data_IF_074841777360
#
_entry.id   IF_074841777360
#
_cell.length_a   1.000
_cell.length_b   1.000
_cell.length_c   1.000
_cell.angle_alpha   90.00
_cell.angle_beta   90.00
_cell.angle_gamma   90.00
#
_symmetry.space_group_name_H-M   'P 1'
#
loop_
_entity.id
_entity.type
_entity.pdbx_description
1 polymer ?
#
# COMPACT_ATOMS: atom_id res chain seq x y z
N UNK A 1 15.48 21.47 1.08
CA UNK A 1 15.45 20.37 2.07
C UNK A 1 15.84 19.14 2.24
N UNK A 2 16.84 18.49 2.64
CA UNK A 2 17.51 17.55 2.81
C UNK A 2 16.56 16.34 3.01
N UNK A 3 15.97 15.55 2.01
CA UNK A 3 15.26 14.77 1.96
C UNK A 3 15.56 13.77 3.32
N UNK A 4 14.69 13.15 4.16
CA UNK A 4 15.23 11.88 4.49
C UNK A 4 15.20 10.72 3.59
N UNK A 5 15.30 9.53 5.03
CA UNK A 5 15.23 8.44 4.61
C UNK A 5 13.85 7.07 4.60
N UNK A 6 13.55 6.97 3.68
CA UNK A 6 12.13 6.06 3.25
C UNK A 6 12.63 4.64 3.44
N UNK A 7 11.35 4.07 4.41
CA UNK A 7 11.43 2.79 4.62
C UNK A 7 10.63 2.04 4.45
N UNK A 8 10.60 0.53 3.93
CA UNK A 8 9.62 -0.04 3.65
C UNK A 8 9.82 -2.17 3.50
N UNK A 9 8.69 -2.42 4.39
CA UNK A 9 9.06 -4.01 4.69
C UNK A 9 8.59 -4.81 3.15
N UNK A 10 7.76 -3.87 2.17
CA UNK A 10 7.27 -4.54 1.19
C UNK A 10 7.80 -4.54 -0.63
N UNK A 11 7.83 -5.06 -0.91
CA UNK A 11 8.60 -5.00 -2.33
C UNK A 11 7.60 -4.09 -3.11
N UNK A 12 6.25 -4.11 -3.02
CA UNK A 12 5.84 -3.07 -4.09
C UNK A 12 5.64 -3.32 -5.56
N UNK A 13 6.62 -3.89 -6.27
CA UNK A 13 7.16 -4.09 -7.59
C UNK A 13 7.20 -5.42 -7.33
N UNK A 14 5.75 -6.58 -7.55
CA UNK A 14 5.54 -7.87 -7.48
C UNK A 14 5.26 -7.88 -9.26
N UNK A 15 5.82 -8.93 -9.30
CA UNK A 15 5.50 -9.81 -10.82
C UNK A 15 4.67 -10.72 -10.71
N UNK A 16 4.19 -11.48 -11.92
CA UNK A 16 3.37 -12.68 -12.17
C UNK A 16 1.95 -12.23 -11.96
N UNK A 17 0.97 -12.84 -11.74
CA UNK A 17 -0.66 -12.71 -12.08
C UNK A 17 -0.82 -11.29 -11.20
N UNK A 18 -1.95 -10.48 -12.15
CA UNK A 18 -2.30 -8.97 -11.95
C UNK A 18 -3.58 -9.22 -11.41
N UNK A 19 -3.18 -8.17 -10.07
CA UNK A 19 -4.13 -8.05 -8.82
C UNK A 19 -4.42 -6.79 -8.82
N UNK A 20 -5.78 -5.91 -8.26
CA UNK A 20 -5.62 -4.10 -8.32
C UNK A 20 -4.82 -4.08 -7.30
N UNK A 21 -4.55 -5.23 -6.54
CA UNK A 21 -3.11 -4.56 -5.15
C UNK A 21 -2.31 -3.99 -6.04
N UNK A 22 -1.80 -5.24 -6.85
CA UNK A 22 -0.16 -4.87 -7.37
C UNK A 22 -0.39 -3.96 -8.00
N UNK A 23 -1.24 -3.44 -9.00
CA UNK A 23 -1.45 -2.53 -9.43
C UNK A 23 -1.11 -0.88 -9.12
N UNK A 24 -1.83 -1.08 -8.20
CA UNK A 24 -2.03 0.22 -7.27
C UNK A 24 -0.69 0.48 -6.31
N UNK A 25 0.19 -1.15 -5.78
CA UNK A 25 1.38 -1.18 -5.37
C UNK A 25 2.33 -0.62 -6.64
N UNK A 26 2.09 -0.60 -7.56
CA UNK A 26 3.60 -0.12 -8.37
C UNK A 26 3.42 0.90 -9.11
N UNK A 27 1.90 1.39 -9.04
CA UNK A 27 1.81 2.69 -9.61
C UNK A 27 1.87 3.77 -8.44
N UNK A 28 2.06 3.70 -6.77
CA UNK A 28 2.58 3.90 -5.66
C UNK A 28 3.95 4.27 -6.32
N UNK A 29 4.36 3.33 -6.22
CA UNK A 29 6.18 3.26 -6.17
C UNK A 29 6.56 3.92 -7.51
N UNK A 30 6.03 4.05 -8.32
CA UNK A 30 6.59 4.37 -9.49
C UNK A 30 6.29 6.37 -9.62
N UNK A 31 5.56 6.54 -9.12
CA UNK A 31 4.63 7.84 -8.63
C UNK A 31 6.11 8.55 -7.33
N UNK A 32 6.34 7.63 -6.56
CA UNK A 32 7.08 8.28 -6.05
C UNK A 32 8.36 7.96 -6.06
N UNK A 33 8.83 7.58 -6.83
CA UNK A 33 10.43 7.64 -6.96
C UNK A 33 10.31 8.90 -8.47
N UNK A 34 9.45 8.91 -9.32
CA UNK A 34 8.79 9.51 -9.88
C UNK A 34 9.18 11.49 -9.50
N UNK A 35 8.74 11.75 -8.10
CA UNK A 35 8.42 12.29 -7.67
C UNK A 35 10.05 12.94 -6.63
N UNK A 36 10.13 11.92 -6.36
CA UNK A 36 12.00 11.59 -5.87
C UNK A 36 12.34 12.44 -4.44
N UNK A 37 11.02 12.35 -3.53
CA UNK A 37 11.38 13.10 -2.65
C UNK A 37 12.29 12.58 -1.45
N UNK A 38 12.50 11.86 -1.09
CA UNK A 38 13.76 11.21 -0.59
C UNK A 38 14.96 10.86 -1.03
N UNK A 39 16.19 10.89 -0.22
CA UNK A 39 17.48 10.91 -0.37
C UNK A 39 17.93 9.55 -0.80
N UNK A 40 17.22 8.54 0.59
CA UNK A 40 17.41 6.91 -0.26
C UNK A 40 16.11 6.31 0.10
N UNK A 41 15.59 5.28 -0.42
CA UNK A 41 14.72 4.54 -0.18
C UNK A 41 15.12 2.82 0.45
N UNK A 42 14.58 2.30 1.35
CA UNK A 42 15.24 1.62 1.45
C UNK A 42 14.67 0.54 1.93
N UNK A 43 14.41 -0.53 1.38
CA UNK A 43 13.65 -2.03 1.25
C UNK A 43 14.04 -3.15 1.66
N UNK A 44 13.46 -3.89 2.81
CA UNK A 44 13.83 -4.81 3.74
C UNK A 44 12.63 -6.02 3.11
N UNK A 45 13.15 -7.04 2.18
CA UNK A 45 12.61 -7.91 1.65
C UNK A 45 12.91 -9.37 2.28
N UNK A 46 11.82 -10.18 1.53
CA UNK A 46 12.24 -11.21 2.06
C UNK A 46 13.10 -12.32 0.45
N UNK A 47 13.01 -11.21 -0.74
CA UNK A 47 13.33 -11.57 -1.71
C UNK A 47 14.42 -10.51 -2.20
N UNK A 48 15.65 -10.37 -1.87
CA UNK A 48 16.11 -9.43 -2.35
C UNK A 48 16.56 -9.49 -3.99
N UNK A 49 16.66 -10.43 -4.62
CA UNK A 49 17.58 -10.77 -6.05
C UNK A 49 16.06 -10.27 -6.97
N UNK A 50 15.19 -11.43 -6.62
CA UNK A 50 13.57 -10.91 -7.13
C UNK A 50 12.96 -9.23 -7.48
N UNK A 51 13.46 -8.14 -6.23
CA UNK A 51 13.19 -7.29 -6.22
C UNK A 51 14.58 -6.48 -6.93
N UNK A 52 15.37 -6.68 -6.77
CA UNK A 52 16.40 -6.30 -7.90
C UNK A 52 15.78 -6.05 -9.20
N UNK A 53 15.65 -7.43 -9.60
CA UNK A 53 15.64 -7.63 -11.20
C UNK A 53 14.58 -6.63 -11.19
N UNK A 54 13.11 -6.30 -10.78
CA UNK A 54 11.96 -5.36 -10.84
C UNK A 54 12.50 -4.24 -11.24
N UNK A 55 13.10 -3.70 -10.30
CA UNK A 55 14.15 -2.53 -10.36
C UNK A 55 14.98 -2.11 -11.45
N UNK A 56 16.20 -2.81 -11.92
CA UNK A 56 16.47 -3.22 -13.05
C UNK A 56 15.41 -2.73 -14.46
N UNK A 57 14.64 -3.10 -14.78
CA UNK A 57 13.15 -2.35 -15.23
C UNK A 57 12.57 -0.80 -14.94
N UNK A 58 13.14 -0.29 -14.31
CA UNK A 58 12.75 0.86 -14.12
C UNK A 58 13.98 1.93 -13.44
N UNK A 59 14.99 1.61 -14.01
CA UNK A 59 16.34 2.48 -13.97
C UNK A 59 16.41 4.00 -14.33
N UNK A 60 15.08 3.79 -15.33
CA UNK A 60 14.75 5.56 -15.46
C UNK A 60 14.23 5.84 -14.81
N UNK A 61 13.59 5.79 -13.68
CA UNK A 61 12.83 6.38 -13.11
C UNK A 61 13.57 7.34 -12.35
N UNK A 62 13.92 8.96 -11.72
CA UNK A 62 14.96 9.34 -10.95
C UNK A 62 14.87 9.10 -9.96
N UNK A 63 14.55 8.18 -8.65
CA UNK A 63 15.07 7.47 -7.75
C UNK A 63 16.24 6.71 -8.02
N UNK A 64 15.57 5.79 -8.61
CA UNK A 64 16.06 4.41 -9.64
C UNK A 64 17.30 4.99 -9.88
N UNK A 65 17.28 5.55 -10.78
CA UNK A 65 18.74 6.19 -11.81
C UNK A 65 19.70 6.92 -10.91
N UNK A 66 19.28 7.43 -9.80
CA UNK A 66 20.75 8.10 -8.93
C UNK A 66 20.88 7.10 -7.73
N UNK A 67 20.87 6.08 -7.45
CA UNK A 67 21.44 4.70 -6.97
C UNK A 67 20.91 4.71 -5.56
N UNK A 68 19.55 5.78 -5.43
CA UNK A 68 19.18 5.70 -4.06
C UNK A 68 18.12 4.89 -3.80
N UNK A 69 18.12 3.88 -4.43
CA UNK A 69 17.43 2.55 -4.07
C UNK A 69 18.33 1.33 -2.95
N UNK A 70 18.01 1.08 -2.40
CA UNK A 70 18.77 0.12 -1.30
C UNK A 70 17.98 -1.48 -0.97
N UNK A 71 18.18 -2.54 -1.01
CA UNK A 71 17.64 -3.83 -0.96
C UNK A 71 18.60 -4.40 0.03
N UNK A 72 17.76 -4.88 1.03
CA UNK A 72 18.16 -5.39 2.13
C UNK A 72 17.67 -6.84 2.48
N UNK A 73 18.06 -7.82 2.79
CA UNK A 73 17.49 -8.72 3.68
C UNK A 73 16.42 -8.49 4.58
N UNK A 74 14.90 -9.25 5.11
CA UNK A 74 14.57 -8.69 6.36
C UNK A 74 15.17 -8.54 7.34
N UNK A 75 16.04 -9.31 7.62
CA UNK A 75 16.91 -9.69 8.62
C UNK A 75 18.05 -9.02 8.87
N UNK A 76 18.19 -7.76 7.86
CA UNK A 76 19.09 -6.80 8.17
C UNK A 76 18.42 -5.81 9.38
N UNK A 77 16.69 -5.88 8.87
CA UNK A 77 15.66 -4.83 9.50
C UNK A 77 15.88 -4.37 10.95
N UNK A 78 16.60 -4.66 11.87
CA UNK A 78 16.72 -4.65 13.09
C UNK A 78 18.24 -3.75 13.55
N UNK A 79 19.14 -4.27 12.90
CA UNK A 79 20.30 -3.16 12.54
C UNK A 79 20.35 -1.83 12.00
N UNK A 80 19.66 -1.91 11.09
CA UNK A 80 18.88 -0.66 9.98
C UNK A 80 18.65 -0.01 11.01
N UNK A 81 17.36 -0.26 11.74
CA UNK A 81 16.61 -0.02 12.81
C UNK A 81 17.05 0.57 13.77
N UNK A 82 18.34 0.43 14.53
CA UNK A 82 19.39 0.72 15.39
C UNK A 82 20.59 2.12 14.56
N UNK A 83 21.14 1.98 13.61
CA UNK A 83 21.71 2.87 12.75
C UNK A 83 20.99 3.95 12.31
N UNK A 84 19.96 3.61 11.55
CA UNK A 84 19.22 4.86 10.62
C UNK A 84 18.84 5.12 11.33
N UNK A 85 18.80 7.01 11.22
CA UNK A 85 17.49 7.87 11.71
C UNK A 85 16.54 8.27 10.55
N UNK A 86 15.51 7.21 9.84
CA UNK A 86 14.46 6.98 9.44
C UNK A 86 13.54 8.15 9.15
N UNK A 87 12.91 8.43 7.96
CA UNK A 87 12.07 9.91 8.44
C UNK A 87 10.56 8.98 8.46
N UNK A 88 10.40 8.00 7.64
CA UNK A 88 9.18 7.24 7.55
C UNK A 88 9.46 6.30 7.22
N UNK A 89 8.98 5.14 7.31
CA UNK A 89 8.42 3.76 6.76
C UNK A 89 6.67 4.10 5.96
N UNK A 90 6.54 3.11 5.51
CA UNK A 90 5.40 3.10 4.34
C UNK A 90 5.00 1.38 4.22
N UNK A 91 4.13 0.91 4.10
CA UNK A 91 4.01 -0.56 3.81
C UNK A 91 2.66 -0.37 2.50
N UNK A 92 2.76 -1.23 2.46
CA UNK A 92 1.87 -1.89 0.70
C UNK A 92 0.27 -2.17 1.59
N UNK A 93 0.14 -2.46 2.73
CA UNK A 93 -0.89 -3.54 3.65
C UNK A 93 -0.52 -2.77 4.94
N UNK A 94 -2.28 -2.49 6.22
CA UNK A 94 -1.72 -2.50 7.09
C UNK A 94 -1.57 -3.67 8.13
N UNK A 95 -2.04 -4.61 7.89
CA UNK A 95 -2.20 -5.96 8.34
C UNK A 95 -1.21 -6.83 8.39
N UNK A 96 -0.29 -6.49 7.27
CA UNK A 96 1.12 -7.52 7.60
C UNK A 96 2.39 -6.61 7.70
N UNK A 97 2.36 -6.64 8.96
CA UNK A 97 3.45 -5.93 9.69
C UNK A 97 3.93 -4.77 10.26
N UNK A 98 2.77 -4.04 10.10
CA UNK A 98 2.90 -1.97 10.41
C UNK A 98 2.95 -2.50 12.58
N UNK A 99 1.77 -2.95 13.43
CA UNK A 99 2.22 -3.38 14.52
C UNK A 99 3.15 -3.92 14.83
N UNK A 100 4.34 -4.94 14.19
CA UNK A 100 5.52 -5.49 14.38
C UNK A 100 6.45 -4.22 14.35
N UNK A 101 6.51 -3.95 13.28
CA UNK A 101 7.30 -3.01 13.11
C UNK A 101 7.47 -1.58 14.35
N UNK A 102 6.23 -0.76 14.06
CA UNK A 102 6.10 -0.31 15.00
C UNK A 102 6.31 -0.82 16.77
N UNK A 103 6.44 -1.90 17.25
CA UNK A 103 7.18 -2.56 18.23
C UNK A 103 8.43 -2.52 17.80
N UNK A 104 9.13 -2.95 17.11
CA UNK A 104 10.62 -2.83 16.41
C UNK A 104 11.07 -1.49 16.67
N UNK A 105 10.46 -0.68 16.30
CA UNK A 105 10.69 0.86 16.15
C UNK A 105 11.38 1.41 17.37
N UNK A 106 9.70 1.07 17.94
CA UNK A 106 10.09 1.92 19.45
C UNK A 106 11.20 1.11 20.13
N UNK A 107 11.68 -0.08 20.24
CA UNK A 107 12.80 -1.06 21.36
C UNK A 107 14.23 -0.73 20.51
N UNK A 108 13.95 -0.32 19.31
CA UNK A 108 15.21 -0.39 18.57
C UNK A 108 16.14 0.81 17.90
N UNK A 109 15.18 1.53 17.49
CA UNK A 109 14.85 3.09 16.80
C UNK A 109 15.35 3.88 17.73
N UNK A 110 16.97 5.34 17.70
CA UNK A 110 17.67 6.29 18.20
C UNK A 110 16.40 7.73 18.50
N UNK A 111 15.23 7.48 16.85
CA UNK A 111 14.21 8.47 17.44
C UNK A 111 13.13 7.76 16.78
N UNK A 112 11.90 8.01 17.63
CA UNK A 112 10.14 7.68 16.32
C UNK A 112 9.78 8.41 15.30
N UNK A 113 9.91 7.56 14.00
CA UNK A 113 9.65 7.49 12.87
C UNK A 113 7.97 7.71 12.40
N UNK A 114 7.00 8.15 11.62
CA UNK A 114 6.15 7.93 11.37
C UNK A 114 5.92 6.15 10.85
N UNK A 115 4.78 5.33 10.76
CA UNK A 115 4.78 4.01 9.95
C UNK A 115 3.18 4.54 9.47
N UNK A 116 2.83 4.33 8.25
CA UNK A 116 2.18 4.67 7.31
C UNK A 116 1.51 3.30 6.60
N UNK A 117 0.91 3.13 6.09
CA UNK A 117 0.35 2.01 5.12
C UNK A 117 -1.41 2.16 4.53
N UNK A 118 -1.48 1.46 3.19
CA UNK A 118 -2.59 2.21 2.74
C UNK A 118 -3.52 0.67 2.57
N UNK A 119 -4.84 0.24 2.63
CA UNK A 119 -5.64 -0.02 2.81
C UNK A 119 -6.32 -1.09 1.22
N UNK A 120 -6.22 -2.01 0.91
CA UNK A 120 -6.68 -2.47 -0.19
C UNK A 120 -7.97 -3.34 -0.01
N UNK A 121 -7.66 -4.54 0.52
CA UNK A 121 -9.02 -5.06 0.79
C UNK A 121 -9.68 -5.05 2.51
N UNK A 122 -11.06 -5.18 2.72
CA UNK A 122 -11.01 -4.80 4.49
C UNK A 122 -12.47 -5.97 4.49
N UNK A 123 -12.49 -6.83 3.55
CA UNK A 123 -13.78 -7.96 3.46
C UNK A 123 -13.29 -9.56 4.32
N UNK A 124 -11.92 -9.56 4.27
CA UNK A 124 -11.85 -10.99 4.64
C UNK A 124 -12.23 -11.23 6.20
N UNK A 125 -12.62 -12.41 6.27
CA UNK A 125 -13.41 -13.03 7.76
C UNK A 125 -12.31 -12.46 8.94
N UNK A 126 -11.43 -12.90 8.93
CA UNK A 126 -9.93 -12.72 9.72
C UNK A 126 -9.37 -11.05 9.98
N UNK A 127 -10.15 -10.41 9.13
CA UNK A 127 -9.27 -8.53 8.99
C UNK A 127 -10.30 -8.07 10.26
N UNK A 128 -10.82 -7.87 10.94
CA UNK A 128 -11.38 -7.44 12.19
C UNK A 128 -10.04 -8.08 13.18
N UNK A 129 -10.11 -9.46 13.33
CA UNK A 129 -9.21 -9.62 14.41
C UNK A 129 -7.59 -9.18 14.50
N UNK A 130 -7.73 -8.99 13.01
CA UNK A 130 -5.95 -8.39 12.63
C UNK A 130 -5.71 -6.73 13.25
N UNK A 131 -6.91 -5.87 12.98
CA UNK A 131 -6.71 -4.68 13.53
C UNK A 131 -6.57 -4.61 14.99
N UNK A 132 -6.68 -5.74 15.84
CA UNK A 132 -6.70 -5.34 17.38
C UNK A 132 -5.00 -5.16 17.67
N UNK A 133 -4.22 -5.78 17.21
CA UNK A 133 -2.89 -5.56 17.33
C UNK A 133 -2.22 -4.26 17.05
N UNK A 134 -3.04 -3.63 16.18
CA UNK A 134 -3.17 -2.03 16.03
C UNK A 134 -3.37 -0.85 17.12
N UNK A 135 -3.55 -1.81 18.35
CA UNK A 135 -4.42 -0.69 19.57
C UNK A 135 -3.62 -1.38 20.83
N UNK A 136 -2.45 -0.31 21.23
CA UNK A 136 -1.60 -0.59 22.01
C UNK A 136 -0.96 0.60 22.30
N UNK A 137 -0.32 0.37 23.71
CA UNK A 137 0.68 1.41 24.20
C UNK A 137 1.56 2.27 23.33
N UNK A 138 2.14 1.29 22.58
CA UNK A 138 3.41 2.14 21.51
C UNK A 138 2.91 2.17 20.30
N UNK A 139 1.57 2.36 19.56
CA UNK A 139 0.90 3.39 18.59
C UNK A 139 1.91 4.87 19.26
N UNK A 140 1.74 5.29 18.24
CA UNK A 140 1.87 6.94 18.14
C UNK A 140 1.34 7.63 17.31
N UNK A 141 0.24 9.11 17.49
CA UNK A 141 0.05 9.72 17.03
C UNK A 141 0.42 10.40 15.27
N UNK A 142 1.41 9.86 15.00
CA UNK A 142 2.45 9.97 14.01
C UNK A 142 1.85 8.46 12.83
N UNK A 143 1.48 7.45 13.35
CA UNK A 143 1.38 6.36 12.52
C UNK A 143 -0.38 6.35 11.81
N UNK A 144 -0.13 5.97 10.61
CA UNK A 144 -1.49 6.40 10.12
C UNK A 144 -1.86 4.97 9.15
N UNK A 145 -2.76 4.92 8.97
CA UNK A 145 -3.86 3.78 7.72
C UNK A 145 -4.35 4.66 6.66
N UNK A 146 -3.50 4.21 5.66
CA UNK A 146 -4.36 5.69 4.29
C UNK A 146 -5.46 4.65 3.78
N UNK A 147 -6.86 5.10 3.88
CA UNK A 147 -8.07 4.57 3.60
C UNK A 147 -8.30 4.99 2.17
N UNK A 148 -8.49 3.73 1.28
CA UNK A 148 -8.88 4.10 -0.22
C UNK A 148 -9.76 4.79 -0.20
N UNK A 149 -10.52 4.82 0.51
CA UNK A 149 -12.30 5.56 0.64
C UNK A 149 -12.71 6.12 1.93
N UNK A 150 -13.65 6.99 1.61
CA UNK A 150 -14.66 6.81 2.70
C UNK A 150 -15.50 5.86 3.57
N UNK A 151 -15.69 5.13 2.33
CA UNK A 151 -16.45 3.52 2.76
C UNK A 151 -15.61 2.79 3.58
N UNK A 152 -14.28 2.67 3.19
CA UNK A 152 -12.97 2.09 3.49
C UNK A 152 -12.56 2.33 5.01
N UNK A 153 -12.62 3.70 5.22
CA UNK A 153 -12.35 4.37 6.43
C UNK A 153 -13.61 4.08 7.31
N UNK A 154 -14.90 4.82 7.10
CA UNK A 154 -16.03 3.83 7.74
C UNK A 154 -15.99 2.42 8.50
N UNK A 155 -15.33 1.55 7.80
CA UNK A 155 -15.48 0.13 8.10
C UNK A 155 -14.18 0.08 8.86
N UNK A 156 -12.67 0.22 8.88
CA UNK A 156 -12.04 0.01 9.82
C UNK A 156 -12.24 0.87 10.73
N UNK A 157 -12.94 2.21 10.82
CA UNK A 157 -13.36 3.05 12.42
C UNK A 157 -14.27 1.91 13.18
N UNK A 158 -15.49 1.36 12.45
CA UNK A 158 -16.29 0.35 12.99
C UNK A 158 -15.32 -1.13 13.46
N UNK A 159 -13.95 -1.28 12.86
CA UNK A 159 -13.10 -2.15 13.42
C UNK A 159 -12.89 -1.98 14.64
N UNK A 160 -12.05 -0.93 14.93
CA UNK A 160 -11.46 -0.34 16.01
C UNK A 160 -12.65 -0.39 17.09
N UNK A 161 -13.59 0.23 16.60
CA UNK A 161 -14.81 0.75 17.81
C UNK A 161 -15.30 -0.68 18.41
N UNK A 162 -15.27 -2.01 17.66
CA UNK A 162 -15.92 -2.84 18.06
C UNK A 162 -15.36 -3.70 18.77
N UNK A 163 -13.44 -3.90 18.36
CA UNK A 163 -12.76 -4.16 19.12
C UNK A 163 -11.90 -3.50 20.50
N UNK A 164 -12.43 -2.31 20.56
CA UNK A 164 -12.32 -1.21 21.78
C UNK A 164 -13.10 -2.21 22.77
N UNK A 165 -14.53 -1.98 22.79
CA UNK A 165 -15.78 -2.68 22.90
C UNK A 165 -15.38 -4.17 23.01
N UNK A 166 -15.69 -4.72 22.91
CA UNK A 166 -15.53 -6.34 22.76
C UNK A 166 -14.48 -6.67 23.94
N UNK A 167 -12.89 -6.06 23.41
CA UNK A 167 -11.57 -6.45 24.29
C UNK A 167 -11.45 -5.91 25.50
N UNK A 168 -12.74 -4.34 26.22
CA UNK A 168 -12.84 -4.17 27.06
C UNK A 168 -11.02 -3.07 27.22
N UNK A 169 -10.98 -2.50 25.91
CA UNK A 169 -9.17 -2.00 26.16
C UNK A 169 -9.26 -0.52 26.73
N UNK A 170 -7.89 -0.68 27.11
CA UNK A 170 -7.89 0.95 27.61
C UNK A 170 -8.11 2.01 26.63
N UNK A 171 -8.99 2.54 27.16
CA UNK A 171 -9.30 4.00 25.88
C UNK A 171 -8.01 4.84 25.68
N UNK A 172 -6.77 5.05 26.73
CA UNK A 172 -5.81 5.84 26.43
C UNK A 172 -5.03 5.39 25.65
N UNK A 173 -4.92 4.11 25.34
CA UNK A 173 -3.98 3.22 24.31
C UNK A 173 -4.47 3.77 22.75
N UNK A 174 -3.70 4.69 22.19
CA UNK A 174 -3.74 4.51 20.73
C UNK A 174 -4.02 3.76 19.61
N UNK A 175 -4.55 4.08 18.67
CA UNK A 175 -4.42 3.27 17.06
C UNK A 175 -4.04 4.57 15.88
N UNK A 176 -3.84 3.68 15.14
CA UNK A 176 -3.45 4.72 13.60
C UNK A 176 -4.21 5.33 13.49
N UNK A 177 -4.20 6.80 13.08
CA UNK A 177 -4.97 7.34 12.58
C UNK A 177 -5.09 7.08 10.91
N UNK A 178 -6.69 7.17 11.11
CA UNK A 178 -7.31 6.79 9.50
C UNK A 178 -7.63 8.11 8.55
N UNK A 179 -6.52 8.03 7.41
CA UNK A 179 -6.31 8.99 6.26
C UNK A 179 -7.10 8.61 5.32
N UNK A 180 -8.20 9.69 4.56
CA UNK A 180 -8.67 9.18 3.65
C UNK A 180 -7.73 10.02 1.92
N UNK A 181 -7.33 8.40 1.60
CA UNK A 181 -6.34 8.82 0.60
C UNK A 181 -6.46 7.85 -0.86
N UNK A 182 -7.74 8.52 -1.70
CA UNK A 182 -8.13 7.52 -2.69
C UNK A 182 -6.75 7.06 -3.28
N UNK A 183 -6.88 5.48 -4.24
CA UNK A 183 -5.80 5.43 -5.17
C UNK A 183 -6.03 6.27 -6.24
N UNK A 184 -4.95 6.95 -6.77
CA UNK A 184 -4.19 7.21 -7.86
C UNK A 184 -4.59 7.03 -9.03
N UNK A 185 -4.87 7.36 -10.16
CA UNK A 185 -4.88 7.06 -11.57
C UNK A 185 -3.99 7.52 -12.37
N UNK A 186 -2.81 7.02 -13.18
CA UNK A 186 -2.43 7.84 -14.07
C UNK A 186 -3.49 8.04 -15.29
N UNK A 187 -4.05 9.81 -15.53
CA UNK A 187 -4.95 9.92 -16.40
C UNK A 187 -4.01 9.24 -18.12
N UNK A 188 -2.49 9.85 -18.50
CA UNK A 188 -2.19 9.88 -20.10
C UNK A 188 -2.12 8.12 -19.84
N UNK A 189 -2.48 6.99 -18.93
CA UNK A 189 -2.27 5.86 -19.27
C UNK A 189 -4.16 5.69 -20.15
N UNK A 190 -5.10 6.51 -19.86
CA UNK A 190 -6.30 6.61 -20.52
C UNK A 190 -6.39 7.97 -20.85
N UNK A 191 -6.32 7.55 -22.36
CA UNK A 191 -6.25 8.91 -23.42
C UNK A 191 -7.69 8.83 -23.60
N UNK A 192 -8.62 9.87 -24.01
CA UNK A 192 -9.96 9.63 -24.29
C UNK A 192 -9.78 8.87 -25.91
N UNK A 193 -10.64 8.25 -26.34
CA UNK A 193 -10.40 7.35 -27.49
C UNK A 193 -11.09 8.23 -28.67
N UNK A 194 -10.29 8.25 -29.61
CA UNK A 194 -11.31 8.98 -30.95
C UNK A 194 -12.19 8.24 -31.36
N UNK A 195 -13.14 9.06 -31.97
CA UNK A 195 -14.26 8.53 -32.39
C UNK A 195 -14.28 7.12 -33.57
N UNK A 196 -13.23 7.47 -34.08
CA UNK A 196 -12.40 6.09 -34.63
C UNK A 196 -12.31 4.76 -34.29
N UNK A 197 -11.29 4.91 -33.13
CA UNK A 197 -10.65 3.97 -32.15
C UNK A 197 -12.34 3.81 -31.34
N UNK A 198 -13.19 4.28 -30.94
CA UNK A 198 -14.31 3.94 -30.94
C UNK A 198 -15.61 3.37 -31.56
N UNK A 199 -15.35 3.09 -32.53
CA UNK A 199 -16.14 2.59 -33.62
C UNK A 199 -15.28 1.19 -33.75
N UNK A 200 -13.90 1.46 -34.52
CA UNK A 200 -13.37 -0.09 -34.24
C UNK A 200 -13.24 -1.01 -33.20
N UNK A 201 -13.59 -0.25 -31.88
CA UNK A 201 -14.05 -0.77 -30.76
C UNK A 201 -15.10 -1.59 -30.36
N UNK A 202 -16.30 -1.05 -30.79
CA UNK A 202 -17.65 -1.38 -31.11
C UNK A 202 -17.46 -2.43 -32.03
N UNK A 203 -17.64 -2.29 -33.46
CA UNK A 203 -17.20 -3.20 -34.52
C UNK A 203 -16.47 -4.89 -33.90
N UNK A 204 -15.26 -4.56 -33.32
CA UNK A 204 -14.90 -5.78 -32.88
C UNK A 204 -15.81 -6.55 -31.74
N UNK A 205 -16.70 -5.59 -31.09
CA UNK A 205 -17.94 -6.48 -29.90
C UNK A 205 -18.96 -6.51 -30.73
N UNK A 206 -19.21 -6.42 -31.91
CA UNK A 206 -20.58 -6.64 -32.48
C UNK A 206 -21.37 -5.62 -31.98
N UNK A 207 -21.25 -4.03 -31.44
CA UNK A 207 -21.56 -3.43 -31.30
C UNK A 207 -22.06 -2.36 -32.10
N UNK A 208 -23.64 -2.27 -32.24
CA UNK A 208 -24.10 -0.70 -33.24
C UNK A 208 -23.47 0.54 -32.70
N UNK A 209 -23.29 1.50 -33.20
CA UNK A 209 -23.05 2.63 -33.07
C UNK A 209 -23.92 3.71 -32.04
N UNK A 210 -25.43 3.01 -31.62
CA UNK A 210 -26.24 4.00 -31.03
C UNK A 210 -26.41 2.98 -29.75
N UNK A 211 -26.12 1.79 -29.49
CA UNK A 211 -26.35 0.55 -28.34
C UNK A 211 -25.66 1.49 -27.17
N UNK A 212 -26.54 1.37 -26.09
CA UNK A 212 -26.09 1.88 -24.34
C UNK A 212 -25.36 0.57 -24.32
N UNK A 213 -23.88 0.63 -23.55
CA UNK A 213 -23.28 -0.71 -23.47
C UNK A 213 -22.93 -0.32 -22.08
N UNK A 214 -23.09 -1.43 -21.33
CA UNK A 214 -23.23 -2.03 -19.57
C UNK A 214 -21.81 -3.03 -19.44
N UNK A 215 -21.39 -2.31 -19.13
CA UNK A 215 -19.62 -3.40 -18.56
C UNK A 215 -20.04 -3.63 -17.34
N UNK A 216 -19.84 -5.34 -16.99
CA UNK A 216 -19.10 -5.41 -15.58
C UNK A 216 -17.82 -6.23 -15.98
N UNK A 217 -17.08 -5.40 -15.44
CA UNK A 217 -15.39 -5.99 -15.30
C UNK A 217 -15.05 -6.04 -14.23
N UNK A 218 -14.59 -7.31 -14.13
CA UNK A 218 -13.83 -7.76 -12.59
C UNK A 218 -13.33 -8.98 -12.70
N UNK A 219 -12.63 -9.54 -11.32
CA UNK A 219 -11.95 -10.95 -11.59
C UNK A 219 -13.38 -11.84 -10.76
N UNK A 220 -13.39 -13.02 -11.43
CA UNK A 220 -14.80 -14.38 -11.08
C UNK A 220 -13.98 -14.86 -10.22
N UNK A 221 -14.22 -14.57 -8.64
CA UNK A 221 -13.84 -15.37 -7.27
C UNK A 221 -15.03 -15.84 -6.63
N UNK A 222 -14.84 -16.93 -6.53
CA UNK A 222 -16.03 -17.38 -5.16
C UNK A 222 -15.46 -17.41 -3.79
N UNK A 223 -14.46 -16.69 -3.54
CA UNK A 223 -14.12 -16.70 -2.48
C UNK A 223 -14.29 -15.42 -1.96
N UNK A 224 -14.13 -14.39 -2.55
CA UNK A 224 -13.96 -12.66 -2.20
C UNK A 224 -14.57 -11.70 -3.23
N UNK A 225 -15.21 -12.46 -3.85
CA UNK A 225 -16.02 -11.57 -5.20
C UNK A 225 -17.10 -11.78 -5.82
N UNK A 226 -17.93 -13.17 -5.41
CA UNK A 226 -19.29 -13.65 -5.55
C UNK A 226 -19.82 -14.45 -4.60
N UNK A 227 -20.56 -13.96 -4.22
CA UNK A 227 -21.60 -14.84 -2.95
C UNK A 227 -21.98 -15.32 -3.82
N UNK A 228 -21.69 -17.19 -3.43
CA UNK A 228 -22.73 -18.19 -3.36
C UNK A 228 -24.19 -18.05 -2.93
N UNK A 229 -25.03 -17.42 -3.52
CA UNK A 229 -26.34 -17.57 -3.51
C UNK A 229 -27.30 -18.87 -3.85
#
# INVERSE_FOLDING_TARGET
MGGGIFGTLHPFLEGGAVYGRKVANTGFMEALLRLDPFDEYHFFVTDPDALRTAFAARDTLPGAARGAVKIFSRQDLADALRATPYHCFHLSDPVSGQPELAALRNALAPRIFPITSVNHSISYLDYAQRFLAHIWPGVTVRDAIGATSRAASKVLAGYFAQLREGYSLNPAWLRPRLEIIPLGVDPEAFPEPTPEARRAARARFGLADGEAVCLLHGRISLDDKLDAM
#
